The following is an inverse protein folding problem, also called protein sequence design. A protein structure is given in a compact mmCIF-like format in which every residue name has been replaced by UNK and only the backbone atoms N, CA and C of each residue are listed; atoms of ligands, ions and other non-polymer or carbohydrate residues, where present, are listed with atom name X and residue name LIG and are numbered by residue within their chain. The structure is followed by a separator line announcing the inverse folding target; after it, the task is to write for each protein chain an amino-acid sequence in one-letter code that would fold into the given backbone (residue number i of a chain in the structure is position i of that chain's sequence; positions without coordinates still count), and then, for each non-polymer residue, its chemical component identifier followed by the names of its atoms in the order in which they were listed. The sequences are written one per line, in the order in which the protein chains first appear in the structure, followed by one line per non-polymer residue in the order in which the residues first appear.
data_IF_027178617823
#
_entry.id   IF_027178617823
#
_cell.length_a   1.000
_cell.length_b   1.000
_cell.length_c   1.000
_cell.angle_alpha   90.00
_cell.angle_beta   90.00
_cell.angle_gamma   90.00
#
_symmetry.space_group_name_H-M   'P 1'
#
loop_
_entity.id
_entity.type
_entity.pdbx_description
1 polymer ?
#
# COMPACT_ATOMS: atom_id res chain seq x y z
N UNK A 1 -19.65 -13.90 -7.44
CA UNK A 1 -18.20 -13.29 -7.63
C UNK A 1 -17.59 -13.18 -5.83
N UNK A 2 -16.67 -13.57 -5.72
CA UNK A 2 -15.75 -13.90 -4.49
C UNK A 2 -16.01 -12.70 -3.97
N UNK A 3 -16.14 -12.20 -2.49
CA UNK A 3 -16.16 -11.01 -2.00
C UNK A 3 -14.45 -10.76 -1.99
N UNK A 4 -13.88 -11.54 -1.73
CA UNK A 4 -12.49 -10.99 -2.20
C UNK A 4 -11.68 -9.75 -3.55
N UNK A 5 -11.89 -11.10 -4.64
CA UNK A 5 -12.24 -9.95 -5.90
C UNK A 5 -12.69 -8.67 -6.01
N UNK A 6 -13.96 -8.50 -5.59
CA UNK A 6 -14.96 -7.46 -5.49
C UNK A 6 -13.82 -6.51 -4.98
N UNK A 7 -13.37 -6.67 -3.44
CA UNK A 7 -12.80 -6.01 -2.78
C UNK A 7 -11.52 -5.59 -3.25
N UNK A 8 -10.96 -6.52 -4.06
CA UNK A 8 -9.29 -6.34 -4.48
C UNK A 8 -9.52 -5.48 -5.68
N UNK A 9 -10.33 -5.49 -6.31
CA UNK A 9 -10.48 -4.15 -7.52
C UNK A 9 -11.15 -3.28 -7.14
N UNK A 10 -11.85 -2.78 -5.69
CA UNK A 10 -12.44 -1.63 -5.53
C UNK A 10 -10.73 -0.88 -4.92
N UNK A 11 -10.20 -1.52 -4.12
CA UNK A 11 -9.14 -1.28 -3.64
C UNK A 11 -8.00 -0.60 -4.70
N UNK A 12 -7.18 -1.41 -5.85
CA UNK A 12 -6.80 -0.88 -6.69
C UNK A 12 -7.42 0.27 -7.23
N UNK A 13 -8.73 0.28 -7.37
CA UNK A 13 -9.24 1.60 -8.15
C UNK A 13 -9.28 2.75 -7.06
N UNK A 14 -8.92 2.53 -5.68
CA UNK A 14 -8.90 3.66 -4.69
C UNK A 14 -7.63 3.76 -4.88
N UNK A 15 -6.80 3.53 -5.52
CA UNK A 15 -5.06 3.55 -5.57
C UNK A 15 -4.73 4.15 -6.93
N UNK A 16 -6.11 4.47 -8.25
CA UNK A 16 -6.13 4.86 -9.02
C UNK A 16 -6.61 6.29 -8.90
N UNK A 17 -7.68 6.30 -8.39
CA UNK A 17 -8.19 7.61 -7.86
C UNK A 17 -7.44 7.95 -7.15
N UNK A 18 -6.82 7.93 -6.18
CA UNK A 18 -5.61 8.79 -5.81
C UNK A 18 -4.79 9.40 -6.46
N UNK A 19 -4.62 8.86 -7.65
CA UNK A 19 -3.60 9.13 -9.07
C UNK A 19 -4.56 10.42 -9.52
N UNK A 20 -5.68 10.72 -9.37
CA UNK A 20 -6.20 12.14 -9.65
C UNK A 20 -5.62 12.87 -8.86
N UNK A 21 -5.15 12.78 -7.82
CA UNK A 21 -5.11 14.09 -6.81
C UNK A 21 -3.43 14.56 -7.40
N UNK A 22 -3.23 16.11 -7.81
CA UNK A 22 -2.12 16.77 -8.12
C UNK A 22 -1.34 16.04 -6.92
N UNK A 23 0.01 15.73 -8.12
CA UNK A 23 1.55 15.40 -8.08
C UNK A 23 2.60 16.67 -7.40
N UNK A 24 2.94 16.55 -6.33
CA UNK A 24 4.34 17.48 -6.25
C UNK A 24 5.52 16.85 -6.93
N UNK A 25 6.47 17.53 -7.90
CA UNK A 25 7.03 16.58 -8.61
C UNK A 25 8.82 17.44 -7.74
N UNK A 26 9.53 16.61 -7.34
CA UNK A 26 11.01 17.15 -6.81
C UNK A 26 11.57 16.83 -7.65
N UNK A 27 12.56 17.37 -7.56
CA UNK A 27 14.28 17.25 -8.64
C UNK A 27 14.36 16.03 -8.44
N UNK A 28 14.74 14.80 -7.19
CA UNK A 28 15.05 13.62 -7.78
C UNK A 28 14.02 13.17 -8.92
N UNK A 29 12.73 13.77 -9.66
CA UNK A 29 12.17 12.75 -10.51
C UNK A 29 10.69 11.70 -10.18
N UNK A 30 11.32 11.96 -9.06
CA UNK A 30 9.59 11.25 -8.43
C UNK A 30 9.12 11.92 -7.40
N UNK A 31 7.66 11.72 -8.50
CA UNK A 31 6.73 12.42 -7.77
C UNK A 31 5.79 12.39 -6.53
N UNK A 32 5.59 13.05 -5.22
CA UNK A 32 5.01 12.84 -4.34
C UNK A 32 3.62 13.20 -4.56
N UNK A 33 2.81 11.87 -4.14
CA UNK A 33 1.12 11.14 -4.73
C UNK A 33 0.85 11.10 -3.49
N UNK A 34 -0.45 11.19 -3.64
CA UNK A 34 -1.19 10.82 -2.84
C UNK A 34 -1.76 9.14 -2.73
N UNK A 35 -1.49 7.90 -3.75
CA UNK A 35 -1.09 6.70 -3.96
C UNK A 35 -1.07 5.77 -3.03
N UNK A 36 0.74 6.28 -2.02
CA UNK A 36 0.90 5.85 -1.32
C UNK A 36 -0.17 5.44 0.25
N UNK A 37 -0.82 6.35 -0.15
CA UNK A 37 -1.99 6.59 1.00
C UNK A 37 -2.80 5.07 0.68
N UNK A 38 -3.45 5.06 -0.49
CA UNK A 38 -4.30 3.70 -1.02
C UNK A 38 -3.47 2.18 -1.19
N UNK A 39 -2.32 2.61 -1.00
CA UNK A 39 -1.65 1.52 -0.84
C UNK A 39 -1.66 1.11 0.77
N UNK A 40 -1.13 2.02 2.03
CA UNK A 40 -1.41 1.65 2.97
C UNK A 40 -3.10 1.40 3.68
N UNK A 41 -3.58 1.77 3.19
CA UNK A 41 -5.26 1.57 3.06
C UNK A 41 -5.68 0.01 2.64
N UNK A 42 -4.87 -0.46 1.23
CA UNK A 42 -5.13 -1.84 0.83
C UNK A 42 -4.65 -2.69 2.16
N UNK A 43 -3.47 -2.29 2.40
CA UNK A 43 -2.58 -3.29 4.23
C UNK A 43 -3.55 -3.29 5.21
N UNK A 44 -4.40 -2.05 5.59
CA UNK A 44 -5.27 -1.88 6.71
C UNK A 44 -5.99 -2.49 7.13
N UNK A 45 -6.86 -2.72 5.62
CA UNK A 45 -8.24 -3.10 5.60
C UNK A 45 -8.78 -4.25 4.90
N UNK A 46 -7.74 -4.78 3.74
CA UNK A 46 -7.69 -5.81 3.18
C UNK A 46 -7.24 -7.21 4.08
N UNK A 47 -6.03 -6.54 4.55
CA UNK A 47 -4.77 -7.64 5.28
C UNK A 47 -3.81 -7.71 4.09
N UNK A 48 -3.06 -8.34 4.30
CA UNK A 48 -1.71 -8.34 3.98
C UNK A 48 -1.26 -9.26 2.03
N UNK A 49 -2.35 -10.33 2.09
CA UNK A 49 -2.56 -10.99 0.73
C UNK A 49 -3.57 -10.14 0.00
N UNK A 50 -4.80 -9.66 0.11
CA UNK A 50 -5.38 -9.13 -0.66
C UNK A 50 -4.73 -7.92 -1.05
N UNK A 51 -4.30 -7.01 0.16
CA UNK A 51 -3.45 -5.70 0.16
C UNK A 51 -2.53 -5.97 -1.09
N UNK A 52 -2.18 -6.69 -0.78
CA UNK A 52 -0.84 -7.11 -2.12
C UNK A 52 -1.62 -6.99 -3.47
N UNK A 53 -2.20 -8.13 -3.64
CA UNK A 53 -2.61 -8.24 -4.93
C UNK A 53 -3.46 -6.94 -5.38
N UNK A 54 -3.99 -6.17 -4.64
CA UNK A 54 -5.16 -4.43 -4.76
C UNK A 54 -3.36 -3.88 -6.01
N UNK A 55 -2.54 -3.83 -4.92
CA UNK A 55 -1.64 -3.26 -5.48
C UNK A 55 -0.89 -3.96 -6.91
N UNK A 56 -0.48 -4.99 -6.87
CA UNK A 56 -0.29 -5.66 -8.40
C UNK A 56 -1.35 -5.58 -9.29
N UNK A 57 -2.43 -5.68 -9.10
CA UNK A 57 -3.28 -5.44 -9.88
C UNK A 57 -3.44 -4.05 -10.84
N UNK A 58 -3.62 -2.50 -9.58
CA UNK A 58 -2.96 -1.82 -10.16
C UNK A 58 -1.92 -1.12 -11.11
N UNK A 59 -0.61 -1.99 -10.58
CA UNK A 59 0.75 -2.15 -11.33
C UNK A 59 0.68 -2.95 -12.93
N UNK A 60 -0.79 -3.76 -12.39
CA UNK A 60 -1.14 -4.45 -13.95
C UNK A 60 -1.43 -3.73 -14.64
N UNK A 61 -2.72 -3.02 -14.47
CA UNK A 61 -3.71 -2.56 -14.98
C UNK A 61 -2.75 -1.31 -15.84
N UNK A 62 -1.57 -0.54 -15.01
CA UNK A 62 -0.83 0.37 -15.06
C UNK A 62 0.45 0.23 -16.42
N UNK A 63 0.57 -1.45 -16.26
CA UNK A 63 1.83 -1.66 -17.13
C UNK A 63 0.85 -1.87 -18.39
N UNK A 64 -0.25 -2.56 -18.36
CA UNK A 64 -1.08 -2.60 -19.44
C UNK A 64 -1.28 -1.54 -20.62
N UNK A 65 -0.75 -0.06 -19.88
CA UNK A 65 -0.90 1.11 -21.00
C UNK A 65 -2.20 1.86 -20.04
N UNK A 66 -3.08 1.74 -18.77
CA UNK A 66 -3.91 2.58 -18.60
C UNK A 66 -2.71 3.80 -17.59
N UNK A 67 -3.78 4.92 -17.64
CA UNK A 67 -3.19 6.38 -17.13
C UNK A 67 -3.40 6.35 -15.61
N UNK A 68 -2.70 5.13 -14.69
CA UNK A 68 -3.45 5.14 -13.58
C UNK A 68 -2.50 6.00 -12.59
N UNK A 69 -1.53 6.04 -12.66
CA UNK A 69 -0.17 6.80 -12.32
C UNK A 69 -0.75 8.46 -12.03
N UNK A 70 -0.27 9.02 -11.15
CA UNK A 70 -0.27 10.41 -10.84
C UNK A 70 0.25 11.37 -12.22
N UNK A 71 -0.52 12.03 -12.61
CA UNK A 71 -0.14 13.07 -13.91
C UNK A 71 -0.64 12.39 -15.07
N UNK A 72 -1.59 11.47 -15.02
CA UNK A 72 -1.72 10.70 -16.22
C UNK A 72 -0.74 9.28 -16.76
N UNK A 73 0.23 8.78 -16.03
CA UNK A 73 1.33 8.54 -16.25
C UNK A 73 1.11 6.90 -16.16
N UNK A 74 1.19 6.02 -17.54
CA UNK A 74 0.86 4.76 -17.91
C UNK A 74 1.98 4.07 -18.84
N UNK A 75 1.94 2.64 -18.86
CA UNK A 75 2.52 1.94 -19.64
C UNK A 75 3.73 1.19 -19.18
N UNK A 76 4.84 0.58 -19.87
CA UNK A 76 5.88 -0.14 -19.29
C UNK A 76 6.86 0.85 -18.96
N UNK A 77 7.13 2.06 -19.70
CA UNK A 77 7.74 3.26 -19.90
C UNK A 77 8.12 3.90 -18.38
N UNK A 78 6.89 3.70 -17.47
CA UNK A 78 6.57 4.05 -15.72
C UNK A 78 7.80 3.30 -14.95
N UNK A 79 7.95 1.63 -15.91
CA UNK A 79 8.75 1.08 -14.48
C UNK A 79 10.44 1.45 -15.08
N UNK A 80 10.92 1.98 -16.41
CA UNK A 80 12.11 2.61 -16.86
C UNK A 80 12.18 3.62 -15.98
N UNK A 81 11.72 4.42 -15.03
CA UNK A 81 11.81 5.91 -14.28
C UNK A 81 12.47 5.65 -13.12
N UNK A 82 12.97 7.08 -13.13
CA UNK A 82 13.37 6.85 -10.87
C UNK A 82 12.19 6.74 -9.98
N UNK A 83 11.10 6.66 -10.51
CA UNK A 83 9.82 6.02 -9.92
C UNK A 83 9.79 4.28 -9.59
N UNK A 84 10.33 3.74 -9.97
CA UNK A 84 10.22 2.37 -10.32
C UNK A 84 10.62 1.19 -9.04
N UNK A 85 11.14 1.96 -8.19
CA UNK A 85 11.75 1.78 -6.74
C UNK A 85 10.40 1.37 -6.34
N UNK A 86 9.47 2.41 -5.94
CA UNK A 86 8.36 2.88 -5.45
C UNK A 86 7.20 2.34 -5.90
N UNK A 87 7.36 1.60 -7.30
CA UNK A 87 6.26 0.91 -8.09
C UNK A 87 6.39 -0.19 -7.31
N UNK A 88 7.41 -0.89 -7.52
CA UNK A 88 7.77 -2.45 -6.89
C UNK A 88 7.17 -2.50 -5.57
N UNK A 89 7.96 -1.78 -5.01
CA UNK A 89 6.90 -0.74 -3.46
C UNK A 89 6.15 -1.30 -3.30
N UNK A 90 5.09 -1.19 -3.98
CA UNK A 90 3.81 -0.72 -3.78
C UNK A 90 2.68 -2.11 -2.93
N UNK A 91 3.49 -3.65 -3.51
CA UNK A 91 2.54 -4.41 -3.06
C UNK A 91 3.61 -4.93 -1.80
N UNK A 92 4.85 -5.05 -1.69
CA UNK A 92 5.24 -5.14 -0.59
C UNK A 92 5.23 -4.28 0.79
N UNK A 93 4.76 -3.02 0.49
CA UNK A 93 4.02 -2.00 1.32
C UNK A 93 2.87 -2.43 1.73
N UNK A 94 1.97 -2.72 1.05
CA UNK A 94 0.74 -3.31 1.32
C UNK A 94 0.63 -4.36 2.02
N UNK A 95 1.41 -5.48 1.41
CA UNK A 95 1.76 -6.30 2.40
C UNK A 95 2.24 -6.18 3.77
N UNK A 96 3.39 -5.90 4.19
CA UNK A 96 3.73 -5.69 5.14
C UNK A 96 2.96 -4.79 6.30
N UNK A 97 2.16 -3.50 5.70
CA UNK A 97 0.78 -2.71 6.30
C UNK A 97 0.19 -4.00 7.02
N UNK A 98 -0.40 -4.72 6.17
CA UNK A 98 -1.57 -6.00 6.37
C UNK A 98 -0.60 -6.93 7.38
N UNK A 99 -0.08 -7.51 7.31
CA UNK A 99 1.21 -8.06 8.31
C UNK A 99 0.93 -7.64 9.69
N UNK A 100 1.98 -6.56 9.37
CA UNK A 100 1.77 -5.53 11.00
C UNK A 100 0.54 -5.59 11.44
N UNK A 101 -0.52 -5.21 10.51
CA UNK A 101 -1.99 -4.86 11.56
C UNK A 101 -2.73 -6.32 11.80
N UNK A 102 -2.04 -7.54 11.21
CA UNK A 102 -2.31 -9.03 11.69
C UNK A 102 -1.75 -8.95 13.68
N UNK A 103 -0.77 -8.76 13.08
CA UNK A 103 0.10 -9.05 14.51
C UNK A 103 0.14 -7.64 15.82
N UNK A 104 -0.63 -6.79 15.40
CA UNK A 104 -1.29 -5.52 16.13
C UNK A 104 -2.33 -5.63 16.30
N UNK A 105 -3.10 -7.21 16.18
CA UNK A 105 -4.70 -6.95 16.78
C UNK A 105 -5.01 -6.52 17.95
N UNK A 106 -4.14 -6.75 19.03
CA UNK A 106 -4.21 -6.81 20.55
C UNK A 106 -4.65 -5.53 20.75
N UNK A 107 -3.92 -4.61 19.86
CA UNK A 107 -4.21 -2.93 20.16
C UNK A 107 -5.29 -2.33 19.27
N UNK A 108 -6.20 -0.82 20.27
CA UNK A 108 -6.31 -0.40 19.64
C UNK A 108 -6.33 0.09 18.35
N UNK A 109 -7.70 -0.45 17.23
CA UNK A 109 -7.62 0.00 15.61
C UNK A 109 -6.55 1.26 15.08
N UNK A 110 -6.60 2.22 15.71
CA UNK A 110 -6.46 3.63 15.27
C UNK A 110 -4.58 3.71 15.89
N UNK A 111 -4.37 3.15 16.86
CA UNK A 111 -2.63 3.11 16.91
C UNK A 111 -1.68 2.02 16.29
N UNK A 112 -2.77 0.98 16.05
CA UNK A 112 -2.21 -0.42 15.38
C UNK A 112 -2.71 -0.03 13.96
N UNK A 113 -3.07 0.63 13.20
CA UNK A 113 -3.23 0.57 11.58
C UNK A 113 -2.43 2.20 11.16
N UNK A 114 -2.36 2.99 12.68
CA UNK A 114 -0.41 4.53 12.31
C UNK A 114 0.51 3.50 12.36
N UNK A 115 0.61 2.79 13.48
CA UNK A 115 2.28 1.83 13.36
C UNK A 115 2.37 0.77 12.01
N UNK A 116 1.05 -0.36 11.47
CA UNK A 116 1.29 -0.72 10.76
C UNK A 116 1.59 -0.36 9.20
N UNK A 117 0.66 1.22 8.78
CA UNK A 117 0.87 2.29 7.50
C UNK A 117 2.43 3.11 8.01
N UNK A 118 3.09 2.99 9.06
CA UNK A 118 4.26 3.65 9.34
C UNK A 118 5.31 2.57 8.82
N UNK A 119 5.31 1.34 9.15
CA UNK A 119 6.16 -0.22 8.70
C UNK A 119 6.18 0.01 7.67
N UNK A 120 4.82 -0.63 6.93
CA UNK A 120 4.67 -0.73 5.70
C UNK A 120 5.11 0.30 4.72
N UNK A 121 4.25 1.58 4.94
CA UNK A 121 4.19 2.98 3.99
C UNK A 121 5.35 3.79 3.97
N UNK A 122 5.79 3.81 4.42
CA UNK A 122 7.17 3.95 4.85
C UNK A 122 8.55 3.04 5.05
N UNK A 123 8.78 2.65 5.87
CA UNK A 123 10.00 1.87 6.07
C UNK A 123 10.05 0.80 4.95
N UNK A 124 9.29 0.01 4.80
CA UNK A 124 9.43 -1.48 3.50
C UNK A 124 9.12 -0.51 2.12
N UNK A 125 8.25 0.70 2.29
CA UNK A 125 8.20 1.36 0.48
C UNK A 125 9.80 2.27 0.02
N UNK A 126 10.15 2.70 1.14
CA UNK A 126 11.48 3.06 0.83
C UNK A 126 12.59 2.71 0.28
N UNK A 127 12.98 1.60 1.35
CA UNK A 127 13.47 0.16 1.03
C UNK A 127 14.21 0.19 -0.53
N UNK A 128 13.13 -0.46 -1.39
CA UNK A 128 12.94 -0.09 -2.87
C UNK A 128 13.45 0.84 -3.35
N UNK A 129 12.07 1.61 -2.81
CA UNK A 129 12.28 3.15 -3.61
C UNK A 129 13.49 3.97 -3.84
N UNK A 130 14.37 3.67 -2.48
CA UNK A 130 15.36 4.05 -2.25
C UNK A 130 16.43 3.62 -3.26
N UNK A 131 16.60 1.90 -3.51
CA UNK A 131 17.16 1.32 -4.49
C UNK A 131 16.82 1.40 -5.51
N UNK A 132 15.86 1.69 -5.89
CA UNK A 132 15.60 2.27 -7.40
C UNK A 132 16.14 3.05 -7.92
N UNK A 133 15.83 4.05 -7.07
CA UNK A 133 16.15 5.66 -7.65
C UNK A 133 17.55 5.84 -7.16
N UNK A 134 18.49 4.98 -6.73
CA UNK A 134 19.80 4.59 -7.11
C UNK A 134 20.34 4.32 -7.82
N UNK A 135 19.60 3.69 -8.49
CA UNK A 135 19.96 3.03 -9.63
C UNK A 135 19.96 3.55 -10.76
N UNK A 136 18.73 4.01 -11.27
CA UNK A 136 17.88 4.95 -11.79
C UNK A 136 18.68 6.26 -12.08
N UNK A 137 19.36 6.81 -11.40
CA UNK A 137 19.80 8.03 -11.37
C UNK A 137 21.00 7.71 -11.35
N UNK A 138 22.22 7.02 -11.08
CA UNK A 138 23.44 6.30 -10.54
C UNK A 138 24.09 7.13 -9.76
N UNK A 139 23.46 7.40 -8.27
CA UNK A 139 23.62 8.28 -7.29
C UNK A 139 24.24 7.28 -6.21
N UNK A 140 25.35 7.54 -5.23
CA UNK A 140 25.25 6.45 -4.16
C UNK A 140 24.05 6.33 -3.28
N UNK A 141 23.21 5.23 -2.51
CA UNK A 141 22.23 5.17 -1.60
C UNK A 141 21.49 6.36 -0.48
N UNK A 142 22.98 6.61 -0.29
CA UNK A 142 22.94 8.15 0.94
C UNK A 142 22.49 9.47 0.39
N UNK A 143 22.78 9.51 -0.65
CA UNK A 143 22.75 10.70 -1.50
C UNK A 143 21.05 10.76 -1.79
N UNK A 144 20.66 9.41 -2.76
CA UNK A 144 19.29 8.78 -2.83
C UNK A 144 18.01 9.26 -1.81
N UNK A 145 18.62 8.96 -0.51
CA UNK A 145 18.06 8.90 0.53
C UNK A 145 18.18 10.37 1.29
N UNK A 146 18.56 11.35 0.92
CA UNK A 146 18.62 12.75 1.09
C UNK A 146 17.38 12.98 0.39
N UNK A 147 17.78 12.57 -1.14
CA UNK A 147 16.40 13.27 -2.22
C UNK A 147 15.08 12.69 -2.16
N UNK A 148 14.76 11.67 -1.37
CA UNK A 148 13.44 11.65 -1.11
C UNK A 148 13.25 11.70 0.51
N UNK A 149 14.09 12.62 1.20
CA UNK A 149 13.73 13.08 2.72
C UNK A 149 12.49 13.88 2.49
N UNK A 150 12.33 14.98 1.61
CA UNK A 150 11.08 15.71 1.85
C UNK A 150 10.13 15.42 1.79
N UNK A 151 10.01 13.42 1.28
CA UNK A 151 8.37 13.24 1.25
C UNK A 151 7.79 13.04 2.53
N UNK A 152 9.15 12.61 3.54
CA UNK A 152 8.39 12.07 4.98
C UNK A 152 7.61 12.95 5.59
N UNK A 153 7.51 13.99 5.80
CA UNK A 153 6.30 14.87 6.06
C UNK A 153 5.09 14.72 5.47
N UNK A 154 5.38 14.55 3.84
CA UNK A 154 3.97 14.06 3.69
C UNK A 154 3.38 12.48 4.05
N UNK A 155 4.51 11.77 4.09
CA UNK A 155 4.12 10.40 4.46
C UNK A 155 3.50 10.26 5.52
N UNK A 156 4.07 11.25 6.80
CA UNK A 156 3.70 11.04 8.13
C UNK A 156 2.20 11.53 8.31
N UNK A 157 1.94 12.67 7.33
CA UNK A 157 0.24 13.01 7.22
C UNK A 157 -0.61 11.53 7.06
N UNK A 158 -0.02 11.07 5.67
CA UNK A 158 -0.65 9.12 5.13
C UNK A 158 -1.10 8.93 6.05
N UNK A 159 -0.20 8.31 6.86
CA UNK A 159 -0.47 7.63 7.94
C UNK A 159 -0.91 8.17 9.22
N UNK A 160 -1.36 9.65 9.57
CA UNK A 160 -2.30 9.86 10.18
C UNK A 160 -3.83 9.47 9.33
N UNK A 161 -3.60 9.95 8.30
CA UNK A 161 -5.23 9.60 7.71
C UNK A 161 -5.67 8.17 7.55
N UNK A 162 -4.55 7.31 7.19
CA UNK A 162 -5.00 5.97 6.96
C UNK A 162 -5.45 5.43 8.33
N UNK A 163 -4.50 6.05 9.47
CA UNK A 163 -5.31 5.51 10.67
C UNK A 163 -6.61 6.02 10.87
N UNK A 164 -6.95 7.08 10.71
CA UNK A 164 -8.67 8.08 11.02
C UNK A 164 -9.34 7.07 10.05
N UNK A 165 -8.83 6.81 8.88
CA UNK A 165 -9.88 6.25 8.03
C UNK A 165 -10.25 5.25 8.49
N UNK A 166 -9.07 4.22 8.61
CA UNK A 166 -9.24 2.82 9.09
C UNK A 166 -9.94 2.73 10.36
N UNK A 167 -9.48 3.48 11.14
CA UNK A 167 -10.98 3.89 12.98
C UNK A 167 -12.18 3.97 12.12
N UNK A 168 -12.58 4.78 11.02
CA UNK A 168 -13.23 5.17 11.26
C UNK A 168 -14.63 3.87 10.21
N UNK A 169 -14.08 3.46 9.28
CA UNK A 169 -14.79 2.22 8.30
C UNK A 169 -14.78 1.23 9.80
N UNK A 170 -13.67 0.94 10.38
CA UNK A 170 -13.74 0.08 11.63
C UNK A 170 -15.01 0.38 12.64
N UNK A 171 -15.76 1.64 12.82
CA UNK A 171 -16.73 1.86 13.72
C UNK A 171 -17.95 1.76 12.79
N UNK A 172 -18.04 2.27 11.21
CA UNK A 172 -18.86 2.01 10.73
C UNK A 172 -19.12 0.74 9.90
N UNK A 173 -18.11 -0.14 9.94
CA UNK A 173 -18.62 -1.56 9.30
C UNK A 173 -17.34 -2.09 9.58
N UNK A 174 -17.26 -2.90 10.95
CA UNK A 174 -16.31 -3.47 11.67
C UNK A 174 -15.98 -4.76 10.40
N UNK A 175 -16.76 -5.48 9.36
CA UNK A 175 -16.67 -6.58 9.09
C UNK A 175 -16.00 -6.26 7.99
N UNK A 176 -15.93 -5.15 7.59
CA UNK A 176 -14.64 -4.68 6.53
C UNK A 176 -13.48 -4.75 6.49
N UNK A 177 -12.84 -4.43 7.76
CA UNK A 177 -11.63 -4.33 8.44
C UNK A 177 -11.24 -5.74 8.34
N UNK A 178 -10.81 -6.31 7.23
CA UNK A 178 -10.48 -7.97 7.03
C UNK A 178 -9.32 -8.39 7.56
N UNK A 179 -8.43 -7.08 8.01
CA UNK A 179 -7.05 -7.13 8.24
C UNK A 179 -6.94 -7.30 10.22
N UNK A 180 -8.20 -7.69 10.59
CA UNK A 180 -8.31 -7.92 12.44
C UNK A 180 -9.26 -8.55 12.36
N UNK A 181 -9.76 -9.60 11.22
CA UNK A 181 -10.03 -10.61 11.53
C UNK A 181 -9.74 -11.70 11.81
N UNK A 182 -9.97 -12.57 12.79
CA UNK A 182 -9.28 -13.82 13.32
C UNK A 182 -9.63 -14.50 12.07
N UNK A 183 -8.32 -15.16 11.33
CA UNK A 183 -8.34 -15.91 10.78
C UNK A 183 -9.13 -17.21 10.80
N UNK A 184 -10.24 -17.80 10.29
CA UNK A 184 -10.97 -19.09 11.02
C UNK A 184 -9.59 -20.29 10.61
N UNK A 185 -9.49 -20.64 12.22
CA UNK A 185 -8.56 -21.61 12.10
C UNK A 185 -9.41 -22.75 10.80
N UNK A 186 -8.50 -23.50 10.48
CA UNK A 186 -9.31 -24.71 9.64
C UNK A 186 -9.97 -25.47 10.12
N UNK A 187 -11.07 -25.52 9.47
CA UNK A 187 -12.44 -26.31 10.07
C UNK A 187 -11.81 -28.22 10.05
N UNK A 188 -11.12 -27.93 11.63
CA UNK A 188 -10.97 -29.41 12.17
C UNK A 188 -11.78 -29.81 12.99
N UNK A 189 -12.73 -29.42 12.59
CA UNK A 189 -14.47 -29.62 13.13
C UNK A 189 -15.46 -30.86 12.33
N UNK A 190 -14.95 -30.80 10.89
CA UNK A 190 -15.65 -31.55 10.38
C UNK A 190 -15.12 -32.75 10.36
N UNK A 191 -13.55 -33.40 10.81
CA UNK A 191 -13.06 -34.67 10.76
C UNK A 191 -13.26 -35.57 11.83
N UNK A 192 -13.74 -35.35 12.71
CA UNK A 192 -14.24 -36.15 13.88
C UNK A 192 -15.60 -36.76 14.19
N UNK A 193 -16.68 -35.86 13.06
CA UNK A 193 -18.02 -36.34 12.79
C UNK A 193 -18.10 -38.09 11.64
N UNK A 194 -17.41 -38.32 11.60
CA UNK A 194 -17.38 -39.36 10.76
C UNK A 194 -16.37 -40.93 10.80
N UNK A 195 -16.10 -40.85 12.36
CA UNK A 195 -15.31 -41.96 12.85
C UNK A 195 -16.41 -42.88 13.95
#
# INVERSE_FOLDING_TARGET
MDKNVVLVSLFAAVIAALGLIPKITLISGVPITAQSLGVMLCGTILGARAGAQAALLFLGLTALGLPLLAGGRGGLAVFASPSVGFLIGFPIAAFVTGWSMQHLARFSIGPASALAALLGGIIALYIPGVIGLSIMIDKPLLASLALVAPFLPGDVIKVILCAVITRAINTARPQMVLAKSPQSAPDTAAQTAEN
#
